data_IF_370894672490
#
_entry.id   IF_370894672490
#
_cell.length_a   1.000
_cell.length_b   1.000
_cell.length_c   1.000
_cell.angle_alpha   90.00
_cell.angle_beta   90.00
_cell.angle_gamma   90.00
#
_symmetry.space_group_name_H-M   'P 1'
#
loop_
_entity.id
_entity.type
_entity.pdbx_description
1 polymer ?
#
# COMPACT_ATOMS: atom_id res chain seq x y z
N UNK A 1 13.35 15.62 -4.46
CA UNK A 1 14.44 14.44 -4.07
C UNK A 1 15.81 14.95 -3.10
N UNK A 2 15.81 16.33 -3.80
CA UNK A 2 16.96 17.06 -3.44
C UNK A 2 17.08 17.22 -1.95
N UNK A 3 15.81 17.74 -0.95
CA UNK A 3 15.68 17.66 0.21
C UNK A 3 16.16 16.29 1.24
N UNK A 4 15.88 15.12 0.35
CA UNK A 4 16.08 14.43 1.28
C UNK A 4 17.57 13.57 1.02
N UNK A 5 18.08 14.45 -0.09
CA UNK A 5 19.67 13.77 0.23
C UNK A 5 20.76 15.54 1.22
N UNK A 6 19.92 16.26 1.43
CA UNK A 6 20.12 17.03 2.35
C UNK A 6 20.78 18.56 1.55
N UNK A 7 20.40 18.50 0.32
CA UNK A 7 21.22 19.38 -0.99
C UNK A 7 19.93 21.01 -0.42
N UNK A 8 20.43 22.12 -0.56
CA UNK A 8 19.66 22.75 -0.67
C UNK A 8 18.23 22.71 -1.08
N UNK A 9 17.03 23.49 -1.37
CA UNK A 9 15.94 23.46 -1.66
C UNK A 9 15.57 25.47 -1.54
N UNK A 10 14.34 25.62 -2.33
CA UNK A 10 13.97 27.21 -2.17
C UNK A 10 12.97 27.25 -1.39
N UNK A 11 11.94 25.78 -0.50
CA UNK A 11 10.99 25.90 0.22
C UNK A 11 11.31 24.39 0.59
N UNK A 12 10.69 24.02 1.79
CA UNK A 12 10.76 22.69 2.68
C UNK A 12 9.55 21.77 1.57
N UNK A 13 10.06 20.73 1.28
CA UNK A 13 8.50 20.28 0.33
C UNK A 13 7.76 19.17 1.54
N UNK A 14 6.90 19.30 0.84
CA UNK A 14 5.80 18.57 1.71
C UNK A 14 5.02 17.54 1.23
N UNK A 15 4.82 16.01 1.60
CA UNK A 15 3.40 15.27 1.20
C UNK A 15 2.75 14.50 2.45
N UNK A 16 1.64 14.22 2.19
CA UNK A 16 1.15 13.57 3.76
C UNK A 16 0.96 12.32 3.40
N UNK A 17 1.43 11.84 4.75
CA UNK A 17 1.47 9.93 5.19
C UNK A 17 -0.46 10.14 4.44
N UNK A 18 -1.20 8.66 3.96
CA UNK A 18 -2.64 8.81 3.27
C UNK A 18 -3.20 9.73 2.78
N UNK A 19 -2.52 10.41 2.15
CA UNK A 19 -3.19 11.49 1.25
C UNK A 19 -4.13 11.17 0.04
N UNK A 20 -3.90 10.16 -0.27
CA UNK A 20 -5.33 9.14 -1.19
C UNK A 20 -6.05 8.72 0.18
N UNK A 21 -7.12 9.28 0.56
CA UNK A 21 -7.64 8.49 1.61
C UNK A 21 -9.28 8.65 1.80
N UNK A 22 -9.69 8.52 2.41
CA UNK A 22 -11.90 8.60 3.31
C UNK A 22 -11.46 9.69 3.02
N UNK A 23 -10.56 11.12 3.68
CA UNK A 23 -11.45 12.24 3.75
C UNK A 23 -11.46 12.59 2.15
N UNK A 24 -10.98 12.45 1.28
CA UNK A 24 -11.20 12.83 -0.19
C UNK A 24 -12.60 12.17 -0.68
N UNK A 25 -13.37 13.16 -1.74
CA UNK A 25 -14.90 12.47 -1.55
C UNK A 25 -14.14 11.83 -3.37
N UNK A 26 -13.35 12.25 -4.25
CA UNK A 26 -13.05 11.79 -5.30
C UNK A 26 -12.86 10.05 -4.79
N UNK A 27 -11.82 9.82 -3.98
CA UNK A 27 -11.64 8.81 -3.31
C UNK A 27 -12.65 7.66 -2.77
N UNK A 28 -13.59 8.23 -2.23
CA UNK A 28 -14.99 7.67 -1.90
C UNK A 28 -15.75 7.29 -2.90
N UNK A 29 -16.04 7.79 -4.12
CA UNK A 29 -16.79 7.56 -5.28
C UNK A 29 -15.92 5.92 -5.93
N UNK A 30 -14.95 6.36 -6.04
CA UNK A 30 -13.88 5.31 -6.56
C UNK A 30 -14.42 4.02 -5.72
N UNK A 31 -13.98 4.08 -4.41
CA UNK A 31 -14.13 2.92 -3.46
C UNK A 31 -15.82 2.56 -2.97
N UNK A 32 -16.39 3.35 -3.48
CA UNK A 32 -17.99 2.91 -3.27
C UNK A 32 -18.17 1.73 -4.58
N UNK A 33 -17.79 2.02 -5.70
CA UNK A 33 -17.67 0.98 -7.16
C UNK A 33 -16.95 -0.09 -7.19
N UNK A 34 -15.59 -0.43 -5.94
CA UNK A 34 -14.36 -1.08 -6.36
C UNK A 34 -14.24 -1.43 -4.58
N UNK A 35 -14.05 -2.63 -4.03
CA UNK A 35 -13.17 -3.07 -3.22
C UNK A 35 -11.80 -2.50 -2.97
N UNK A 36 -11.37 -2.65 -1.86
CA UNK A 36 -9.76 -1.93 -1.48
C UNK A 36 -9.26 -2.56 -1.77
N UNK A 37 -9.08 -4.23 -2.28
CA UNK A 37 -8.35 -4.90 -2.67
C UNK A 37 -8.07 -4.78 -4.34
N UNK A 38 -9.48 -5.05 -4.60
CA UNK A 38 -9.85 -4.86 -6.25
C UNK A 38 -8.92 -3.35 -6.51
N UNK A 39 -9.09 -2.02 -5.72
CA UNK A 39 -8.52 -0.90 -6.17
C UNK A 39 -7.44 -0.88 -6.15
N UNK A 40 -6.39 -1.76 -5.13
CA UNK A 40 -5.23 -1.99 -5.51
C UNK A 40 -4.63 -2.58 -6.31
N UNK A 41 -5.19 -4.08 -6.31
CA UNK A 41 -5.14 -4.73 -8.07
C UNK A 41 -4.98 -4.27 -9.22
N UNK A 42 -6.04 -3.21 -9.52
CA UNK A 42 -6.28 -2.81 -10.37
C UNK A 42 -5.37 -1.18 -10.71
N UNK A 43 -4.19 -1.58 -11.69
CA UNK A 43 -3.23 -0.33 -11.88
C UNK A 43 -3.70 1.22 -12.43
N UNK A 44 -4.70 0.95 -13.39
CA UNK A 44 -5.53 2.47 -13.90
C UNK A 44 -6.20 3.05 -12.01
N UNK A 45 -7.11 2.11 -11.77
CA UNK A 45 -7.63 2.90 -10.81
C UNK A 45 -6.79 3.06 -9.34
N UNK A 46 -5.25 2.34 -9.21
CA UNK A 46 -4.54 2.43 -8.30
C UNK A 46 -3.90 4.18 -8.53
N UNK A 47 -3.86 4.05 -9.66
CA UNK A 47 -3.23 5.25 -10.54
C UNK A 47 -3.83 6.87 -10.57
N UNK A 48 -5.12 6.52 -10.82
CA UNK A 48 -6.30 7.71 -10.93
C UNK A 48 -6.44 8.03 -9.07
N UNK A 49 -6.41 7.46 -8.54
CA UNK A 49 -6.66 7.60 -6.80
C UNK A 49 -5.15 8.59 -6.34
N UNK A 50 -3.76 7.69 -6.95
CA UNK A 50 -2.58 8.56 -6.68
C UNK A 50 -2.13 10.04 -7.01
N UNK A 51 -2.77 10.22 -8.47
CA UNK A 51 -2.67 11.21 -9.05
C UNK A 51 -3.54 12.29 -8.86
N UNK A 52 -4.57 11.97 -8.78
CA UNK A 52 -5.59 13.29 -8.17
C UNK A 52 -5.59 13.21 -6.64
N UNK A 53 -4.71 12.60 -5.78
CA UNK A 53 -4.61 13.33 -4.23
C UNK A 53 -3.35 14.09 -4.67
N UNK A 54 -2.38 13.75 -5.59
CA UNK A 54 -1.48 15.21 -5.74
C UNK A 54 -1.40 16.02 -5.95
N UNK A 55 -2.44 16.22 -7.31
CA UNK A 55 -2.54 16.79 -7.90
C UNK A 55 -3.57 18.01 -7.09
N UNK A 56 -4.70 17.87 -6.27
CA UNK A 56 -5.58 18.43 -5.51
C UNK A 56 -5.02 19.30 -4.10
N UNK A 57 -4.16 18.36 -4.05
CA UNK A 57 -3.41 18.52 -2.44
C UNK A 57 -2.29 19.80 -3.00
N UNK A 58 -1.52 19.57 -3.98
CA UNK A 58 -0.79 20.29 -5.15
C UNK A 58 0.74 19.89 -4.11
N UNK A 59 0.79 18.66 -3.48
CA UNK A 59 1.71 18.02 -2.61
C UNK A 59 3.54 17.94 -4.00
N UNK A 60 4.37 18.04 -3.45
CA UNK A 60 5.76 18.00 -3.47
C UNK A 60 6.40 16.40 -3.89
N UNK A 61 5.44 15.29 -3.57
CA UNK A 61 5.69 13.94 -4.31
C UNK A 61 4.36 13.32 -3.76
N UNK A 62 4.15 12.47 -4.83
CA UNK A 62 3.10 11.43 -5.11
C UNK A 62 3.57 10.09 -3.89
N UNK A 63 3.01 9.28 -3.71
CA UNK A 63 2.89 8.32 -3.23
C UNK A 63 1.96 6.97 -3.48
N UNK A 64 2.41 6.19 -4.34
CA UNK A 64 1.79 4.69 -4.59
C UNK A 64 0.35 4.24 -3.95
N UNK A 65 -0.64 4.10 -4.81
CA UNK A 65 -1.48 3.72 -3.77
C UNK A 65 -2.05 2.20 -3.64
N UNK A 66 -1.60 1.75 -2.83
CA UNK A 66 -0.95 0.40 -2.44
C UNK A 66 -1.38 -0.46 -0.93
N UNK A 67 -0.96 -1.01 -0.39
CA UNK A 67 -1.39 -1.69 0.95
C UNK A 67 0.01 -2.37 1.20
N UNK A 68 0.25 -2.76 2.28
CA UNK A 68 1.92 -3.04 2.77
C UNK A 68 1.16 -4.58 2.77
N UNK A 69 -0.20 -5.26 3.14
CA UNK A 69 -0.27 -6.32 3.25
C UNK A 69 -0.19 -7.44 1.82
N UNK A 70 -0.38 -6.65 0.66
CA UNK A 70 -0.37 -7.32 -0.64
C UNK A 70 0.86 -8.44 -0.96
N UNK A 71 1.86 -7.88 0.03
CA UNK A 71 2.72 -9.45 -0.30
C UNK A 71 2.55 -10.65 0.50
N UNK A 72 1.28 -10.82 1.43
CA UNK A 72 1.43 -11.69 2.10
C UNK A 72 0.40 -13.10 1.71
N UNK A 73 -0.23 -12.62 0.12
CA UNK A 73 -1.22 -13.36 -0.33
C UNK A 73 -0.24 -14.25 -1.38
N UNK A 74 0.93 -13.92 -1.73
CA UNK A 74 1.88 -14.29 -2.43
C UNK A 74 2.70 -16.09 -1.55
N UNK A 75 2.80 -15.35 -0.16
CA UNK A 75 3.29 -15.85 0.57
C UNK A 75 2.58 -17.28 1.11
N UNK A 76 1.20 -17.11 0.90
CA UNK A 76 0.32 -18.00 1.44
C UNK A 76 -0.66 -18.22 2.22
N UNK A 77 -1.45 -16.54 2.57
CA UNK A 77 -1.54 -16.20 3.69
C UNK A 77 -3.35 -15.35 2.81
N UNK A 78 -4.46 -15.62 3.70
CA UNK A 78 -5.52 -15.78 2.67
C UNK A 78 -6.01 -14.39 3.73
N UNK A 79 -5.38 -12.99 2.85
CA UNK A 79 -6.32 -12.09 3.85
C UNK A 79 -7.50 -11.16 2.73
N UNK A 80 -8.16 -11.33 3.37
CA UNK A 80 -9.36 -10.67 3.34
C UNK A 80 -9.99 -8.85 4.08
N UNK A 81 -9.93 -7.67 3.28
CA UNK A 81 -10.57 -6.27 4.10
C UNK A 81 -12.13 -6.37 3.97
N UNK A 82 -12.36 -6.82 5.13
CA UNK A 82 -14.38 -6.45 4.96
C UNK A 82 -14.40 -5.76 5.33
N UNK A 83 -15.54 -5.17 5.56
CA UNK A 83 -16.23 -3.56 5.53
C UNK A 83 -16.40 -2.76 7.06
N UNK A 84 -15.42 -2.01 7.45
CA UNK A 84 -15.06 -1.52 8.47
C UNK A 84 -14.90 -2.36 9.60
N UNK A 85 -13.88 -3.31 9.79
CA UNK A 85 -13.36 -4.25 10.26
C UNK A 85 -11.68 -4.14 10.22
N UNK A 86 -10.98 -3.73 8.80
CA UNK A 86 -9.59 -4.07 8.45
C UNK A 86 -9.32 -5.36 7.61
N UNK A 87 -8.16 -5.27 7.57
CA UNK A 87 -7.70 -6.43 7.29
C UNK A 87 -7.84 -7.39 8.37
N UNK A 88 -7.73 -8.60 7.77
CA UNK A 88 -8.04 -9.85 8.57
C UNK A 88 -7.09 -10.75 7.66
N UNK A 89 -6.68 -11.70 8.40
CA UNK A 89 -5.75 -13.09 7.94
C UNK A 89 -6.94 -14.09 8.43
N UNK A 90 -6.97 -15.65 7.47
CA UNK A 90 -7.76 -16.45 7.54
C UNK A 90 -7.30 -17.56 8.02
N UNK A 91 -5.62 -17.57 8.14
CA UNK A 91 -4.96 -18.49 8.26
C UNK A 91 -3.83 -17.76 8.93
N UNK A 92 -3.99 -17.33 10.17
CA UNK A 92 -3.12 -16.63 11.06
C UNK A 92 -1.41 -17.84 11.37
N UNK A 93 -0.04 -17.06 11.75
CA UNK A 93 0.62 -18.35 11.79
C UNK A 93 0.83 -17.77 13.87
N UNK A 94 0.61 -19.23 13.83
CA UNK A 94 0.50 -19.60 15.62
C UNK A 94 1.48 -20.54 16.11
N UNK A 95 2.02 -21.38 15.13
CA UNK A 95 2.86 -21.93 15.71
C UNK A 95 4.22 -22.00 14.68
N UNK A 96 5.45 -23.31 15.12
CA UNK A 96 5.87 -23.76 13.81
C UNK A 96 5.86 -23.95 12.70
N UNK A 97 5.15 -25.18 12.88
CA UNK A 97 4.23 -25.49 11.85
C UNK A 97 3.76 -24.72 10.62
N UNK A 98 3.08 -23.44 11.15
CA UNK A 98 2.68 -22.37 10.80
C UNK A 98 3.24 -21.71 10.03
N UNK A 99 4.64 -21.41 10.42
CA UNK A 99 5.85 -20.44 9.40
C UNK A 99 6.09 -21.68 8.05
N UNK A 100 6.19 -22.90 8.56
CA UNK A 100 6.57 -23.93 7.20
C UNK A 100 5.92 -24.27 6.59
N UNK A 101 4.67 -23.17 6.06
CA UNK A 101 4.10 -23.39 4.95
C UNK A 101 3.82 -21.79 4.10
N UNK A 102 4.28 -20.79 4.86
CA UNK A 102 4.74 -19.55 4.25
C UNK A 102 5.49 -20.28 2.90
N UNK A 103 5.34 -19.18 1.91
CA UNK A 103 5.89 -19.65 0.61
C UNK A 103 6.78 -18.22 0.57
N UNK A 104 8.04 -18.93 -0.23
CA UNK A 104 8.69 -17.94 -0.28
C UNK A 104 8.79 -16.52 -1.50
N UNK A 105 8.90 -15.84 -1.75
CA UNK A 105 8.47 -14.94 -2.99
C UNK A 105 9.24 -14.75 -3.38
N UNK A 106 9.72 -15.66 -4.43
CA UNK A 106 11.17 -15.27 -5.38
C UNK A 106 11.04 -14.38 -6.71
N UNK A 107 9.92 -14.05 -6.99
CA UNK A 107 9.82 -13.08 -8.50
C UNK A 107 8.82 -12.67 -8.01
N UNK A 108 9.01 -10.84 -8.52
CA UNK A 108 8.06 -10.11 -8.92
C UNK A 108 6.15 -10.18 -9.68
N UNK A 109 6.61 -11.28 -10.51
CA UNK A 109 5.45 -11.79 -11.20
C UNK A 109 3.70 -11.47 -10.23
N UNK A 110 3.70 -12.00 -9.12
CA UNK A 110 2.48 -12.19 -8.14
C UNK A 110 2.36 -10.81 -7.82
N UNK A 111 3.10 -10.06 -7.85
CA UNK A 111 2.76 -8.36 -7.79
C UNK A 111 2.91 -7.46 -8.66
N UNK A 112 2.48 -8.21 -9.93
CA UNK A 112 3.16 -6.92 -11.40
C UNK A 112 1.93 -5.79 -11.12
N UNK A 113 0.81 -6.30 -10.79
CA UNK A 113 0.13 -5.30 -10.63
C UNK A 113 0.11 -3.96 -9.82
N UNK A 114 0.97 -4.36 -8.88
CA UNK A 114 1.97 -2.81 -8.39
C UNK A 114 2.93 -2.90 -9.08
N UNK A 115 3.89 -3.01 -10.12
CA UNK A 115 4.52 -2.80 -10.57
C UNK A 115 4.04 -1.98 -12.18
N UNK A 116 2.95 -2.89 -12.25
CA UNK A 116 1.90 -1.83 -13.62
C UNK A 116 1.27 -0.30 -13.12
N UNK A 117 0.96 -0.55 -11.38
CA UNK A 117 0.06 0.88 -11.16
C UNK A 117 1.20 1.79 -10.97
N UNK A 118 2.58 1.17 -10.61
CA UNK A 118 4.09 2.42 -10.38
C UNK A 118 3.92 3.00 -12.04
N UNK A 119 3.91 1.99 -12.63
CA UNK A 119 4.39 2.36 -14.31
C UNK A 119 3.20 3.26 -14.69
N UNK A 120 2.18 2.87 -14.13
CA UNK A 120 0.89 3.75 -15.03
C UNK A 120 0.83 5.19 -14.21
N UNK A 121 0.89 5.31 -12.88
CA UNK A 121 1.40 6.51 -11.96
C UNK A 121 2.10 7.51 -12.49
N UNK A 122 3.22 7.04 -13.28
CA UNK A 122 4.31 7.57 -12.80
C UNK A 122 4.65 8.05 -14.38
N UNK A 123 3.53 7.30 -15.66
CA UNK A 123 3.47 8.25 -16.81
C UNK A 123 2.27 8.89 -16.72
N UNK A 124 1.62 9.08 -15.62
CA UNK A 124 0.70 10.47 -15.65
C UNK A 124 0.87 11.35 -14.73
N UNK A 125 1.80 11.50 -14.31
CA UNK A 125 2.79 12.40 -13.26
C UNK A 125 3.61 13.21 -13.98
N UNK A 126 3.73 14.78 -13.18
CA UNK A 126 4.01 15.44 -14.31
C UNK A 126 5.94 14.95 -13.70
N UNK A 127 6.40 15.01 -15.19
CA UNK A 127 8.08 14.27 -15.03
C UNK A 127 9.17 14.74 -13.64
N UNK A 128 8.96 15.88 -12.85
CA UNK A 128 9.37 16.46 -11.77
C UNK A 128 9.29 16.18 -10.75
N UNK A 129 7.97 15.65 -10.83
CA UNK A 129 7.27 15.02 -9.47
C UNK A 129 7.65 13.98 -9.18
N UNK A 130 8.17 13.59 -7.88
CA UNK A 130 8.83 11.78 -7.26
C UNK A 130 7.56 11.45 -7.10
N UNK A 131 7.52 10.23 -7.18
CA UNK A 131 6.62 9.01 -6.83
C UNK A 131 7.74 8.31 -5.97
N UNK A 132 6.75 8.01 -4.93
CA UNK A 132 7.46 7.12 -3.80
C UNK A 132 6.57 5.60 -3.76
N UNK A 133 7.74 4.90 -3.35
CA UNK A 133 6.86 3.85 -3.16
C UNK A 133 7.14 2.67 -1.94
N UNK A 134 6.63 1.86 -1.20
CA UNK A 134 7.00 2.10 0.15
C UNK A 134 6.53 -0.47 0.57
N UNK A 135 7.00 -0.65 1.26
CA UNK A 135 6.50 -1.82 1.76
C UNK A 135 6.65 -1.61 3.23
N UNK A 136 5.96 -2.88 3.96
CA UNK A 136 5.68 -2.78 5.51
C UNK A 136 7.62 -3.62 6.00
N UNK A 137 7.36 -2.81 6.62
CA UNK A 137 8.81 -4.04 7.54
C UNK A 137 8.71 -5.03 7.82
N UNK A 138 9.46 -5.91 8.12
CA UNK A 138 9.00 -7.51 8.50
C UNK A 138 8.61 -7.72 9.83
N UNK A 139 8.96 -6.83 10.90
CA UNK A 139 8.33 -6.84 12.41
C UNK A 139 6.95 -6.48 11.72
N UNK A 140 6.39 -5.59 11.67
CA UNK A 140 5.12 -5.27 10.89
C UNK A 140 4.40 -6.55 10.80
N UNK A 141 4.83 -6.74 9.21
CA UNK A 141 4.25 -7.77 8.30
C UNK A 141 4.03 -8.91 9.62
N UNK A 142 5.14 -9.11 9.88
CA UNK A 142 5.03 -10.44 11.46
C UNK A 142 3.71 -10.16 11.97
N UNK A 143 3.66 -9.45 12.72
CA UNK A 143 2.71 -8.69 13.54
C UNK A 143 1.15 -8.81 13.29
N UNK A 144 0.89 -8.53 11.90
CA UNK A 144 -0.21 -8.55 11.22
C UNK A 144 -0.55 -10.29 10.79
N UNK A 145 0.12 -11.08 10.25
CA UNK A 145 0.40 -12.59 10.17
C UNK A 145 -0.11 -13.07 11.65
N UNK A 146 1.14 -12.74 12.61
CA UNK A 146 0.56 -13.93 13.75
C UNK A 146 -0.50 -13.02 14.07
N UNK A 147 -1.30 -12.08 14.61
CA UNK A 147 -2.40 -11.58 15.09
C UNK A 147 -3.70 -11.98 14.27
N UNK A 148 -3.54 -11.94 13.15
CA UNK A 148 -4.90 -12.64 11.95
C UNK A 148 -5.30 -11.19 11.71
N UNK A 149 -4.92 -10.04 11.83
CA UNK A 149 -5.52 -8.51 11.23
C UNK A 149 -5.07 -7.57 12.43
N UNK A 150 -5.35 -6.30 11.89
CA UNK A 150 -4.59 -5.24 13.10
C UNK A 150 -4.75 -5.42 14.44
N UNK A 151 -3.98 -5.21 15.50
CA UNK A 151 -3.79 -5.35 17.05
C UNK A 151 -2.84 -4.04 17.47
N UNK A 152 -3.60 -4.17 19.13
CA UNK A 152 -3.41 -2.81 19.94
C UNK A 152 -2.65 -3.86 20.85
N UNK A 153 -2.76 -4.57 21.09
CA UNK A 153 -1.96 -5.52 22.51
C UNK A 153 -1.10 -6.76 22.14
N UNK A 154 -0.80 -6.69 20.73
CA UNK A 154 -0.13 -7.62 20.25
C UNK A 154 -0.10 -9.15 20.99
N UNK A 155 -1.30 -9.74 21.33
CA UNK A 155 -0.83 -10.75 22.19
C UNK A 155 -0.72 -11.96 21.67
N UNK A 156 -0.84 -12.03 20.57
CA UNK A 156 0.26 -13.43 19.90
C UNK A 156 1.55 -13.19 19.05
N UNK A 157 1.90 -12.10 18.95
CA UNK A 157 3.00 -11.31 18.02
C UNK A 157 4.41 -11.99 19.41
#
# INVERSE_FOLDING_TARGET
MRACRREPVPYTPVWLMRQAGRYMREYREVRARTSFLELCKTPDLAAEVTVTATERLNVDAAIIFADILLIIEPMGLALEFAKGEGPQIHNPVREAADVARLREVETVESLDYVMQAIRTTRRALKPDLPLIGFAGAPFTLASYICEGGASKNYVHT
#
